data_IF_240876768699
#
_entry.id   IF_240876768699
#
_cell.length_a   1.000
_cell.length_b   1.000
_cell.length_c   1.000
_cell.angle_alpha   90.00
_cell.angle_beta   90.00
_cell.angle_gamma   90.00
#
_symmetry.space_group_name_H-M   'P 1'
#
loop_
_entity.id
_entity.type
_entity.pdbx_description
1 polymer ?
#
# COMPACT_ATOMS: atom_id res chain seq x y z
N UNK A 1 -6.61 -8.13 -6.55
CA UNK A 1 -7.93 -8.19 -6.29
C UNK A 1 -8.14 -9.44 -7.09
N UNK A 2 -8.60 -10.41 -6.48
CA UNK A 2 -8.64 -12.60 -6.97
C UNK A 2 -9.93 -12.25 -7.32
N UNK A 3 -10.35 -11.53 -8.81
CA UNK A 3 -11.87 -12.51 -9.42
C UNK A 3 -11.35 -13.50 -9.81
N UNK A 4 -12.32 -13.98 -10.11
CA UNK A 4 -12.96 -15.64 -10.74
C UNK A 4 -13.30 -15.17 -11.89
N UNK A 5 -14.26 -13.93 -12.23
CA UNK A 5 -14.81 -13.55 -13.76
C UNK A 5 -14.09 -11.94 -13.71
N UNK A 6 -13.60 -11.87 -15.31
CA UNK A 6 -12.77 -10.88 -15.61
C UNK A 6 -14.09 -9.67 -15.88
N UNK A 7 -15.37 -9.91 -16.71
CA UNK A 7 -16.30 -8.99 -16.78
C UNK A 7 -17.21 -8.90 -15.55
N UNK A 8 -17.59 -9.90 -14.37
CA UNK A 8 -18.12 -9.08 -13.11
C UNK A 8 -17.24 -8.34 -12.37
N UNK A 9 -16.06 -8.35 -12.23
CA UNK A 9 -15.44 -7.59 -12.16
C UNK A 9 -15.05 -6.15 -12.15
N UNK A 10 -14.97 -5.89 -13.59
CA UNK A 10 -15.40 -5.15 -14.23
C UNK A 10 -16.44 -3.77 -14.56
N UNK A 11 -17.45 -4.74 -14.26
CA UNK A 11 -18.63 -4.58 -14.15
C UNK A 11 -18.96 -4.16 -12.92
N UNK A 12 -17.99 -4.17 -11.71
CA UNK A 12 -18.75 -4.37 -10.30
C UNK A 12 -20.04 -5.08 -9.98
N UNK A 13 -20.41 -6.27 -10.27
CA UNK A 13 -21.67 -7.28 -10.46
C UNK A 13 -21.61 -7.81 -9.31
N UNK A 14 -22.33 -6.90 -8.14
CA UNK A 14 -23.03 -7.43 -7.32
C UNK A 14 -24.03 -8.10 -6.65
N UNK A 15 -24.89 -8.56 -7.82
CA UNK A 15 -26.44 -8.48 -7.23
C UNK A 15 -26.52 -10.21 -8.19
N UNK A 16 -25.92 -10.67 -9.16
CA UNK A 16 -26.03 -11.86 -9.86
C UNK A 16 -25.07 -12.93 -9.85
N UNK A 17 -25.54 -13.92 -9.56
CA UNK A 17 -24.59 -15.02 -10.03
C UNK A 17 -23.78 -15.26 -11.20
N UNK A 18 -22.63 -15.51 -11.23
CA UNK A 18 -22.05 -15.61 -12.97
C UNK A 18 -22.39 -16.20 -13.40
N UNK A 19 -22.84 -15.92 -14.78
CA UNK A 19 -23.40 -16.62 -16.16
C UNK A 19 -22.28 -16.88 -17.06
N UNK A 20 -21.22 -15.98 -17.27
CA UNK A 20 -20.39 -15.35 -18.45
C UNK A 20 -19.55 -16.75 -18.78
N UNK A 21 -18.99 -17.04 -19.68
CA UNK A 21 -18.34 -18.10 -20.79
C UNK A 21 -16.73 -18.20 -19.87
N UNK A 22 -16.58 -18.88 -20.26
CA UNK A 22 -14.74 -19.18 -19.99
C UNK A 22 -13.96 -17.92 -20.19
N UNK A 23 -14.61 -17.41 -21.87
CA UNK A 23 -13.82 -16.23 -22.95
C UNK A 23 -13.78 -15.66 -21.83
N UNK A 24 -14.72 -14.67 -21.38
CA UNK A 24 -15.47 -13.34 -20.77
C UNK A 24 -15.00 -13.86 -19.68
N UNK A 25 -14.70 -14.65 -18.73
CA UNK A 25 -14.02 -14.92 -17.09
C UNK A 25 -12.64 -14.81 -17.64
N UNK A 26 -12.29 -14.87 -18.92
CA UNK A 26 -10.72 -15.01 -18.62
C UNK A 26 -10.29 -13.62 -18.29
N UNK A 27 -8.93 -13.45 -17.17
CA UNK A 27 -7.97 -12.42 -17.06
C UNK A 27 -6.78 -11.84 -18.31
N UNK A 28 -6.96 -10.86 -18.83
CA UNK A 28 -5.70 -10.31 -19.64
C UNK A 28 -4.59 -9.60 -18.86
N UNK A 29 -3.93 -9.42 -18.68
CA UNK A 29 -2.46 -8.74 -17.83
C UNK A 29 -0.89 -9.13 -18.36
N UNK A 30 -0.26 -8.55 -17.41
CA UNK A 30 0.93 -8.68 -17.12
C UNK A 30 1.55 -9.48 -15.60
N UNK A 31 1.49 -10.34 -15.57
CA UNK A 31 2.05 -10.96 -14.39
C UNK A 31 3.47 -11.26 -13.91
N UNK A 32 4.24 -11.13 -12.90
CA UNK A 32 5.60 -12.12 -12.28
C UNK A 32 5.23 -13.62 -12.31
N UNK A 33 5.86 -14.20 -12.25
CA UNK A 33 6.07 -15.95 -13.30
C UNK A 33 5.54 -16.21 -11.21
N UNK A 34 5.94 -15.59 -10.36
CA UNK A 34 5.20 -16.32 -9.12
C UNK A 34 3.97 -16.48 -8.72
N UNK A 35 3.16 -14.80 -9.01
CA UNK A 35 1.66 -15.14 -8.66
C UNK A 35 1.03 -15.70 -9.89
N UNK A 36 1.67 -16.06 -11.51
CA UNK A 36 0.94 -16.76 -12.34
C UNK A 36 0.95 -18.18 -11.75
N UNK A 37 2.13 -18.87 -10.87
CA UNK A 37 2.57 -20.19 -10.54
C UNK A 37 1.19 -20.28 -9.65
N UNK A 38 1.15 -19.17 -8.58
CA UNK A 38 0.09 -19.43 -7.38
C UNK A 38 -1.36 -19.65 -7.72
N UNK A 39 -1.50 -18.90 -8.94
CA UNK A 39 -2.88 -18.64 -9.62
C UNK A 39 -2.84 -20.09 -10.07
N UNK A 40 -2.20 -20.78 -11.03
CA UNK A 40 -2.30 -22.07 -11.08
C UNK A 40 -2.53 -23.25 -9.91
N UNK A 41 -1.52 -23.27 -9.03
CA UNK A 41 -2.12 -23.80 -7.54
C UNK A 41 -3.37 -23.96 -7.36
N UNK A 42 -3.92 -22.40 -7.40
CA UNK A 42 -5.46 -22.84 -6.78
C UNK A 42 -6.58 -23.10 -7.88
N UNK A 43 -6.25 -23.67 -9.18
CA UNK A 43 -6.82 -24.10 -9.87
C UNK A 43 -7.10 -22.63 -11.25
N UNK A 44 -6.47 -22.14 -11.69
CA UNK A 44 -6.33 -21.07 -12.93
C UNK A 44 -5.80 -22.12 -13.90
N UNK A 45 -5.92 -22.34 -15.29
CA UNK A 45 -6.04 -22.45 -16.01
C UNK A 45 -5.42 -21.69 -17.39
N UNK A 46 -3.99 -21.75 -17.80
CA UNK A 46 -3.15 -20.74 -18.67
C UNK A 46 -3.80 -20.88 -20.15
N UNK A 47 -5.17 -19.96 -20.30
CA UNK A 47 -4.95 -20.09 -22.16
C UNK A 47 -4.46 -19.22 -23.36
N UNK A 48 -3.16 -18.25 -22.55
CA UNK A 48 -2.31 -17.98 -23.80
C UNK A 48 -0.96 -17.26 -22.94
N UNK A 49 0.41 -17.69 -23.43
CA UNK A 49 1.51 -16.75 -23.17
C UNK A 49 1.70 -15.54 -24.64
N UNK A 50 1.62 -14.71 -24.52
CA UNK A 50 2.51 -13.59 -25.73
C UNK A 50 3.64 -13.40 -25.53
N UNK A 51 4.38 -13.21 -24.48
CA UNK A 51 5.71 -12.88 -23.77
C UNK A 51 6.25 -13.15 -23.03
N UNK A 52 7.46 -13.52 -22.62
CA UNK A 52 8.14 -14.07 -21.55
C UNK A 52 9.50 -13.11 -21.31
N UNK A 53 9.71 -12.31 -20.36
CA UNK A 53 11.13 -11.94 -19.85
C UNK A 53 11.66 -12.98 -18.75
N UNK A 54 12.87 -13.57 -19.45
CA UNK A 54 13.12 -15.02 -18.32
C UNK A 54 14.43 -14.58 -18.30
N UNK A 55 14.83 -14.35 -16.86
CA UNK A 55 15.98 -14.10 -16.31
C UNK A 55 16.65 -15.59 -15.38
N UNK A 56 17.70 -16.25 -16.22
CA UNK A 56 18.32 -17.71 -16.05
C UNK A 56 19.21 -17.19 -14.71
N UNK A 57 19.90 -16.45 -14.26
CA UNK A 57 20.62 -16.00 -13.69
C UNK A 57 19.47 -15.24 -12.39
N UNK A 58 19.72 -15.77 -10.86
CA UNK A 58 19.13 -15.19 -9.49
C UNK A 58 20.36 -14.88 -8.52
N UNK A 59 20.30 -14.09 -7.84
CA UNK A 59 20.87 -13.62 -6.49
C UNK A 59 20.15 -13.77 -5.39
N UNK A 60 20.67 -13.97 -4.38
CA UNK A 60 19.76 -13.76 -3.05
C UNK A 60 20.48 -12.64 -1.88
N UNK A 61 21.67 -12.51 -2.77
CA UNK A 61 22.85 -11.53 -2.07
C UNK A 61 22.93 -10.55 -2.36
N UNK A 62 22.58 -9.48 -3.56
CA UNK A 62 22.55 -7.95 -3.82
C UNK A 62 22.59 -7.39 -2.98
N UNK A 63 21.28 -7.31 -2.19
CA UNK A 63 20.63 -6.54 -0.98
C UNK A 63 20.63 -6.42 0.09
N UNK A 64 21.44 -7.96 0.53
CA UNK A 64 22.16 -8.32 1.98
C UNK A 64 22.71 -7.49 2.85
N UNK A 65 23.67 -7.26 2.42
CA UNK A 65 24.57 -6.09 3.23
C UNK A 65 23.44 -5.03 3.54
N UNK A 66 22.80 -4.53 1.90
CA UNK A 66 22.21 -3.33 2.33
C UNK A 66 20.87 -2.89 4.01
N UNK A 67 19.99 -4.22 3.59
CA UNK A 67 19.00 -4.50 4.30
C UNK A 67 19.53 -4.79 5.91
N UNK A 68 20.46 -5.98 5.93
CA UNK A 68 21.47 -5.83 7.36
C UNK A 68 21.77 -4.43 8.05
N UNK A 69 22.16 -3.80 7.58
CA UNK A 69 22.89 -2.66 7.81
C UNK A 69 21.68 -1.20 8.09
N UNK A 70 20.68 -1.16 7.08
CA UNK A 70 19.43 -0.22 8.03
C UNK A 70 18.80 -1.07 8.99
N UNK A 71 18.52 -2.42 8.97
CA UNK A 71 17.87 -2.71 10.35
C UNK A 71 18.73 -2.82 10.99
N UNK A 72 19.75 -2.83 11.37
CA UNK A 72 20.77 -2.67 12.58
C UNK A 72 20.57 -1.54 12.77
N UNK A 73 20.59 -0.39 12.60
CA UNK A 73 20.41 1.03 12.91
C UNK A 73 18.81 1.31 13.50
N UNK A 74 17.72 0.51 12.52
CA UNK A 74 16.39 0.83 13.02
C UNK A 74 16.58 0.53 14.28
N UNK A 75 17.54 -0.99 14.63
CA UNK A 75 16.86 -2.10 16.00
C UNK A 75 17.06 -1.51 17.05
N UNK A 76 18.60 -1.00 16.63
CA UNK A 76 19.44 0.23 17.92
C UNK A 76 18.97 1.06 18.26
N UNK A 77 18.05 2.17 17.17
CA UNK A 77 17.38 3.22 17.57
C UNK A 77 15.70 2.92 18.04
N UNK A 78 15.19 1.61 18.14
CA UNK A 78 14.59 1.36 18.57
C UNK A 78 14.05 0.99 20.03
N UNK A 79 15.43 0.79 20.95
CA UNK A 79 16.20 0.43 22.64
C UNK A 79 15.58 -1.03 22.63
N UNK A 80 16.52 -1.36 24.05
CA UNK A 80 15.81 -2.71 24.13
C UNK A 80 14.12 -3.10 24.63
N UNK A 81 13.59 -4.54 24.43
CA UNK A 81 12.76 -4.51 24.61
C UNK A 81 12.39 -4.68 25.88
N UNK A 82 10.72 -4.06 26.52
CA UNK A 82 10.62 -3.71 27.74
C UNK A 82 10.95 -5.19 28.65
N UNK A 83 11.16 -6.56 28.04
CA UNK A 83 11.38 -7.56 29.21
C UNK A 83 12.97 -7.62 29.55
N UNK A 84 14.09 -6.84 28.48
CA UNK A 84 15.18 -6.82 28.60
C UNK A 84 15.88 -5.71 29.51
N UNK A 85 15.83 -5.99 30.85
CA UNK A 85 15.92 -5.16 32.05
C UNK A 85 17.85 -5.11 32.67
N UNK A 86 17.95 -6.61 32.68
CA UNK A 86 19.06 -6.74 32.81
C UNK A 86 20.31 -7.25 32.37
N UNK A 87 21.52 -7.19 32.88
CA UNK A 87 22.84 -7.07 31.78
C UNK A 87 23.09 -9.01 31.15
N UNK A 88 21.93 -9.55 31.72
CA UNK A 88 22.02 -10.66 31.65
C UNK A 88 21.14 -10.91 30.12
N UNK A 89 19.71 -9.92 30.35
CA UNK A 89 18.87 -10.11 29.30
C UNK A 89 19.00 -9.62 28.08
N UNK A 90 19.62 -8.23 28.43
CA UNK A 90 20.24 -7.48 27.37
C UNK A 90 21.41 -7.92 26.29
N UNK A 91 21.99 -8.80 27.05
CA UNK A 91 23.22 -9.71 26.07
C UNK A 91 22.28 -11.02 25.47
N UNK A 92 21.34 -11.56 26.40
CA UNK A 92 20.59 -12.76 25.31
C UNK A 92 20.19 -11.86 24.52
N UNK A 93 19.21 -10.92 24.44
CA UNK A 93 18.90 -10.50 23.32
C UNK A 93 19.37 -9.98 21.86
N UNK A 94 20.94 -9.64 22.20
CA UNK A 94 21.69 -9.07 20.86
C UNK A 94 22.65 -10.37 20.58
N UNK A 95 22.95 -11.78 21.40
CA UNK A 95 22.96 -13.05 21.40
C UNK A 95 21.66 -13.47 20.38
N UNK A 96 20.58 -13.75 20.57
CA UNK A 96 19.34 -14.02 19.76
C UNK A 96 19.29 -13.01 18.55
N UNK A 97 19.26 -11.70 18.22
CA UNK A 97 19.33 -11.58 17.60
C UNK A 97 20.38 -11.25 16.28
N UNK A 98 21.92 -11.74 17.04
CA UNK A 98 22.36 -12.28 15.94
C UNK A 98 22.68 -14.03 15.39
N UNK A 99 21.85 -14.52 16.01
CA UNK A 99 21.43 -15.77 15.52
C UNK A 99 20.36 -15.90 14.68
N UNK A 100 19.18 -15.18 15.09
CA UNK A 100 18.60 -15.26 14.30
C UNK A 100 18.59 -13.94 13.00
N UNK A 101 19.15 -13.44 12.73
CA UNK A 101 19.26 -12.05 11.75
C UNK A 101 20.35 -11.95 10.85
N UNK A 102 21.73 -12.81 11.87
CA UNK A 102 23.03 -12.68 11.83
C UNK A 102 23.36 -10.85 11.67
N UNK A 103 22.90 -10.42 12.45
CA UNK A 103 23.38 -8.84 12.27
C UNK A 103 23.64 -8.42 14.31
N UNK A 104 24.98 -8.30 14.40
CA UNK A 104 25.45 -7.80 15.66
C UNK A 104 25.11 -6.18 15.94
N UNK A 105 24.50 -6.18 17.00
CA UNK A 105 23.56 -5.15 17.30
C UNK A 105 24.89 -4.54 18.16
N UNK A 106 25.15 -3.19 18.41
CA UNK A 106 26.11 -2.24 19.11
C UNK A 106 25.48 -2.48 20.58
N UNK A 107 25.60 -2.72 21.67
CA UNK A 107 24.83 -2.25 23.25
C UNK A 107 25.30 -0.92 23.24
N UNK A 108 26.26 -0.24 23.02
CA UNK A 108 26.78 1.02 22.88
C UNK A 108 25.20 2.42 21.99
N UNK A 109 24.78 1.75 21.15
CA UNK A 109 23.90 2.34 20.37
C UNK A 109 22.68 1.91 20.63
N UNK A 110 22.32 1.04 21.33
CA UNK A 110 20.87 0.62 21.35
C UNK A 110 20.34 1.89 22.56
N UNK A 111 19.81 2.97 22.14
CA UNK A 111 18.71 3.29 22.65
C UNK A 111 17.61 4.14 21.76
N UNK A 112 16.31 4.19 22.47
CA UNK A 112 14.86 4.92 21.88
C UNK A 112 15.48 6.36 20.73
N UNK A 113 15.93 6.11 19.80
CA UNK A 113 15.78 7.34 19.03
C UNK A 113 14.68 7.22 17.78
N UNK A 114 13.80 7.78 18.16
CA UNK A 114 12.27 7.78 16.95
C UNK A 114 12.72 8.65 15.53
N UNK A 115 13.77 9.29 15.61
CA UNK A 115 14.39 10.26 14.63
C UNK A 115 15.10 9.29 13.73
N UNK A 116 16.13 8.58 14.33
CA UNK A 116 17.23 7.53 13.54
C UNK A 116 16.05 6.48 13.20
N UNK A 117 14.96 5.91 14.09
CA UNK A 117 14.56 4.80 13.48
C UNK A 117 13.50 5.02 11.94
N UNK A 118 13.27 6.22 12.45
CA UNK A 118 12.19 6.46 11.26
C UNK A 118 13.14 6.79 9.74
N UNK A 119 14.12 6.83 10.19
CA UNK A 119 15.28 7.15 9.03
C UNK A 119 15.72 6.21 8.01
N UNK A 120 15.82 5.15 9.46
CA UNK A 120 16.30 4.02 8.77
C UNK A 120 15.49 3.23 8.02
N UNK A 121 14.22 3.59 8.97
CA UNK A 121 13.05 2.27 8.50
C UNK A 121 12.46 3.22 6.94
N UNK A 122 12.40 4.78 6.22
CA UNK A 122 12.77 5.08 5.30
C UNK A 122 13.49 4.58 4.20
N UNK A 123 14.93 4.22 4.28
CA UNK A 123 15.68 3.86 3.67
C UNK A 123 15.38 2.26 3.28
N UNK A 124 14.98 1.42 4.29
CA UNK A 124 14.75 0.07 4.16
C UNK A 124 13.26 0.28 2.79
N UNK A 125 12.32 0.74 3.13
CA UNK A 125 11.11 0.98 2.94
C UNK A 125 11.01 1.63 0.98
N UNK A 126 12.43 2.59 0.88
CA UNK A 126 12.67 3.59 -0.29
C UNK A 126 13.18 2.77 -1.44
N UNK A 127 14.07 1.79 -0.78
CA UNK A 127 15.13 1.23 -2.21
C UNK A 127 14.11 0.57 -2.94
N UNK A 128 13.32 -0.37 -2.67
CA UNK A 128 12.19 -1.42 -3.63
C UNK A 128 12.01 0.05 -4.85
N UNK A 129 11.13 1.00 -4.10
CA UNK A 129 10.10 1.99 -4.81
C UNK A 129 11.20 3.10 -5.48
N UNK A 130 12.73 2.82 -5.56
CA UNK A 130 13.46 3.92 -6.41
C UNK A 130 14.25 2.92 -7.61
N UNK A 131 14.01 1.65 -7.68
CA UNK A 131 13.94 0.71 -8.82
C UNK A 131 12.53 0.97 -9.52
N UNK A 132 11.78 1.49 -9.18
CA UNK A 132 10.13 1.14 -9.83
C UNK A 132 9.50 2.73 -10.03
N UNK A 133 10.69 3.67 -10.13
CA UNK A 133 10.17 4.97 -10.12
C UNK A 133 10.36 5.04 -11.80
N UNK A 134 9.10 6.11 -11.95
CA UNK A 134 8.98 6.26 -13.72
C UNK A 134 10.06 7.43 -14.52
N UNK A 135 10.73 6.67 -15.27
CA UNK A 135 11.70 7.18 -15.72
C UNK A 135 11.71 8.58 -16.34
N UNK A 136 10.55 8.81 -16.83
CA UNK A 136 10.33 10.03 -17.70
C UNK A 136 9.52 11.22 -17.02
N UNK A 137 9.75 11.77 -15.98
CA UNK A 137 9.02 12.92 -15.42
C UNK A 137 9.08 14.06 -15.93
N UNK A 138 7.93 14.85 -15.49
CA UNK A 138 7.67 15.92 -16.41
C UNK A 138 8.57 16.99 -15.17
N UNK A 139 9.47 17.36 -15.86
CA UNK A 139 10.25 18.77 -15.45
C UNK A 139 9.89 20.09 -15.23
N UNK A 140 9.97 20.46 -14.04
CA UNK A 140 9.70 22.65 -13.95
C UNK A 140 10.68 23.37 -14.02
N UNK A 141 10.76 23.86 -14.87
CA UNK A 141 12.21 24.79 -15.01
C UNK A 141 11.85 26.39 -15.23
N UNK A 142 12.74 26.98 -14.47
CA UNK A 142 12.57 28.70 -14.41
C UNK A 142 13.86 29.21 -15.70
N UNK A 143 13.88 29.28 -16.32
CA UNK A 143 14.65 29.78 -17.83
C UNK A 143 14.58 31.28 -17.31
N UNK A 144 15.80 31.67 -18.00
CA UNK A 144 16.21 33.26 -17.78
C UNK A 144 16.93 33.37 -19.41
N UNK A 145 17.37 32.40 -19.94
CA UNK A 145 18.21 32.71 -21.32
C UNK A 145 17.20 32.15 -22.21
N UNK A 146 17.38 33.20 -23.19
CA UNK A 146 16.23 32.80 -24.42
C UNK A 146 16.46 31.73 -25.66
N UNK A 147 18.66 31.51 -25.67
CA UNK A 147 18.61 30.49 -26.19
C UNK A 147 18.20 28.99 -25.88
N UNK A 148 18.27 29.25 -24.49
CA UNK A 148 17.67 27.72 -23.75
C UNK A 148 16.39 27.46 -23.89
N UNK A 149 15.67 28.47 -23.35
CA UNK A 149 14.20 28.82 -23.40
C UNK A 149 13.67 28.22 -25.19
N UNK A 150 14.33 28.87 -26.24
CA UNK A 150 14.39 28.30 -27.51
C UNK A 150 14.20 27.10 -28.22
N UNK A 151 15.71 26.51 -27.67
CA UNK A 151 16.00 25.18 -27.21
C UNK A 151 15.23 24.18 -27.13
N UNK A 152 14.36 24.34 -25.86
CA UNK A 152 13.25 23.78 -25.12
C UNK A 152 12.01 23.85 -26.06
N UNK A 153 12.21 25.02 -26.29
CA UNK A 153 10.46 25.02 -26.90
C UNK A 153 10.23 24.42 -28.29
N UNK A 154 11.19 24.72 -29.24
CA UNK A 154 11.36 24.58 -31.03
C UNK A 154 12.05 23.37 -30.84
N UNK A 155 13.16 22.59 -29.91
CA UNK A 155 13.74 21.29 -30.27
C UNK A 155 12.75 20.13 -30.19
N UNK A 156 13.24 18.72 -30.95
CA UNK A 156 12.56 17.81 -31.11
C UNK A 156 12.82 16.59 -29.73
N UNK A 157 13.80 17.30 -29.05
CA UNK A 157 14.10 16.54 -27.27
C UNK A 157 12.90 16.63 -26.42
N UNK A 158 11.95 17.44 -26.47
CA UNK A 158 11.27 17.98 -25.58
C UNK A 158 9.90 17.54 -25.65
N UNK A 159 8.47 17.20 -25.35
CA UNK A 159 7.28 17.41 -25.33
C UNK A 159 7.35 18.50 -24.17
N UNK A 160 7.21 19.72 -24.92
CA UNK A 160 6.72 20.90 -23.88
C UNK A 160 5.63 21.05 -23.54
N UNK A 161 4.89 20.74 -22.19
CA UNK A 161 3.33 20.67 -21.70
C UNK A 161 2.46 22.02 -21.81
N UNK A 162 3.64 22.86 -20.90
CA UNK A 162 3.11 24.22 -20.48
C UNK A 162 4.71 25.13 -20.14
N UNK A 163 4.41 26.46 -20.90
CA UNK A 163 5.42 27.18 -20.23
C UNK A 163 4.08 28.91 -20.14
N UNK A 164 4.88 29.67 -19.57
CA UNK A 164 4.54 30.82 -18.95
C UNK A 164 5.13 31.59 -18.47
N UNK A 165 5.10 33.57 -18.95
CA UNK A 165 6.19 34.19 -18.39
C UNK A 165 6.28 34.56 -16.57
N UNK A 166 6.96 34.78 -16.24
CA UNK A 166 7.15 35.13 -14.70
C UNK A 166 7.23 36.54 -14.61
N UNK A 167 8.39 37.10 -15.38
CA UNK A 167 8.72 38.05 -15.70
C UNK A 167 8.78 38.84 -16.90
N UNK A 168 9.59 39.81 -17.59
CA UNK A 168 9.84 40.26 -18.78
C UNK A 168 10.72 39.33 -18.90
N UNK A 169 12.09 38.90 -18.51
CA UNK A 169 13.11 38.08 -18.56
C UNK A 169 13.05 36.86 -18.17
N UNK A 170 12.14 36.51 -17.63
CA UNK A 170 12.10 35.20 -16.77
C UNK A 170 10.81 34.03 -16.97
N UNK A 171 10.89 33.19 -17.73
CA UNK A 171 9.68 31.88 -18.15
C UNK A 171 10.38 30.94 -17.64
N UNK A 172 9.00 30.09 -16.75
CA UNK A 172 8.84 28.64 -16.18
C UNK A 172 8.54 28.12 -17.92
N UNK A 173 8.85 27.13 -17.51
CA UNK A 173 8.73 25.56 -18.46
C UNK A 173 7.90 24.35 -17.90
N UNK A 174 7.54 23.71 -18.38
CA UNK A 174 6.95 22.21 -18.16
C UNK A 174 7.20 21.22 -19.29
N UNK A 175 8.47 20.56 -19.20
CA UNK A 175 8.22 19.83 -20.28
C UNK A 175 8.34 18.64 -19.72
N UNK A 176 8.70 17.53 -20.48
CA UNK A 176 9.20 15.83 -20.18
C UNK A 176 10.23 15.62 -21.68
N UNK A 177 10.74 14.55 -21.45
CA UNK A 177 11.92 14.01 -22.69
C UNK A 177 10.57 13.51 -23.66
N UNK A 178 11.16 13.49 -24.63
CA UNK A 178 9.94 12.80 -25.77
C UNK A 178 10.00 11.17 -25.54
N UNK A 179 9.30 10.42 -25.92
CA UNK A 179 9.34 9.18 -25.69
C UNK A 179 10.11 8.55 -26.43
N UNK A 180 10.74 8.75 -27.63
CA UNK A 180 11.78 8.35 -28.49
C UNK A 180 13.57 8.62 -28.06
N UNK A 181 13.34 10.21 -27.32
CA UNK A 181 14.62 10.58 -26.54
C UNK A 181 14.88 10.58 -25.09
N UNK A 182 14.00 9.55 -24.29
CA UNK A 182 14.18 9.46 -23.17
C UNK A 182 15.03 8.06 -23.01
N UNK A 183 16.46 8.57 -22.01
CA UNK A 183 17.25 8.14 -21.63
C UNK A 183 17.12 6.79 -20.65
N UNK A 184 17.52 5.81 -20.49
CA UNK A 184 17.06 4.95 -19.29
C UNK A 184 18.11 5.42 -18.26
N UNK A 185 17.08 5.32 -16.92
CA UNK A 185 17.53 5.58 -15.66
C UNK A 185 18.39 4.69 -15.48
N UNK A 186 19.95 4.83 -15.09
CA UNK A 186 20.34 3.43 -14.42
C UNK A 186 20.40 2.79 -13.40
N UNK A 187 20.18 3.16 -12.57
CA UNK A 187 19.44 2.82 -11.16
C UNK A 187 17.77 2.71 -10.96
N UNK A 188 17.03 2.54 -12.48
CA UNK A 188 15.71 2.01 -12.13
C UNK A 188 15.58 0.61 -12.90
N UNK A 189 15.02 -0.47 -12.24
CA UNK A 189 14.73 -1.50 -12.52
C UNK A 189 13.12 -2.22 -12.14
N UNK A 190 12.33 -2.12 -13.31
CA UNK A 190 11.14 -2.36 -13.06
C UNK A 190 10.83 -3.80 -12.08
N UNK A 191 11.84 -4.67 -13.08
CA UNK A 191 11.52 -6.32 -11.92
C UNK A 191 11.76 -6.01 -10.88
N UNK A 192 12.82 -5.78 -10.78
CA UNK A 192 13.08 -5.57 -8.96
C UNK A 192 12.05 -5.46 -8.37
N UNK A 193 11.51 -4.31 -8.22
CA UNK A 193 9.93 -3.92 -7.79
C UNK A 193 9.01 -4.44 -8.19
N UNK A 194 8.60 -5.32 -9.05
CA UNK A 194 7.67 -6.09 -9.68
C UNK A 194 8.07 -7.48 -8.83
N UNK A 195 8.74 -7.81 -8.80
CA UNK A 195 9.44 -9.36 -8.17
C UNK A 195 8.87 -8.50 -6.39
N UNK A 196 9.77 -7.83 -5.94
CA UNK A 196 9.82 -7.57 -4.57
C UNK A 196 7.84 -7.28 -4.33
N UNK A 197 7.20 -6.63 -4.71
CA UNK A 197 5.74 -6.83 -4.68
C UNK A 197 5.02 -7.90 -4.36
N UNK A 198 5.61 -8.36 -6.16
CA UNK A 198 5.16 -9.73 -5.58
C UNK A 198 5.10 -11.28 -4.64
N UNK A 199 6.43 -11.12 -4.11
CA UNK A 199 6.58 -12.13 -2.93
C UNK A 199 5.94 -11.21 -1.84
N UNK A 200 6.12 -9.86 -1.72
CA UNK A 200 5.15 -9.26 -0.28
C UNK A 200 3.53 -9.89 -0.56
N UNK A 201 3.39 -9.87 -1.67
CA UNK A 201 1.55 -10.14 -1.74
C UNK A 201 1.22 -11.94 -1.70
N UNK A 202 2.29 -12.64 -2.11
CA UNK A 202 1.98 -14.26 -2.01
C UNK A 202 2.35 -13.89 -0.27
N UNK A 203 2.96 -13.84 0.38
CA UNK A 203 3.49 -13.78 1.72
C UNK A 203 2.18 -13.68 2.69
N UNK A 204 1.30 -12.61 2.33
CA UNK A 204 0.02 -11.81 2.63
C UNK A 204 -1.05 -13.06 2.46
N UNK A 205 -1.11 -13.59 1.04
CA UNK A 205 -1.97 -14.45 0.56
C UNK A 205 -1.68 -16.18 1.07
N UNK A 206 -0.79 -15.97 1.63
CA UNK A 206 -0.10 -17.27 1.97
C UNK A 206 -0.79 -17.26 3.64
N UNK A 207 -0.69 -16.57 4.77
CA UNK A 207 -1.37 -16.18 5.32
C UNK A 207 -3.15 -15.81 5.48
N UNK A 208 -4.03 -14.99 4.46
CA UNK A 208 -4.89 -15.32 4.34
C UNK A 208 -5.72 -16.39 4.26
N UNK A 209 -4.74 -17.19 3.16
CA UNK A 209 -5.40 -18.40 2.97
C UNK A 209 -5.70 -19.33 4.07
N UNK A 210 -4.73 -19.46 5.16
CA UNK A 210 -4.84 -20.01 6.33
C UNK A 210 -6.05 -19.51 7.25
N UNK A 211 -6.41 -18.58 7.28
CA UNK A 211 -6.99 -17.98 7.93
C UNK A 211 -8.73 -18.50 7.39
N UNK A 212 -8.76 -18.21 5.96
CA UNK A 212 -10.05 -18.32 4.94
C UNK A 212 -10.89 -17.45 5.56
N UNK A 213 -12.20 -18.52 6.06
CA UNK A 213 -13.22 -17.21 6.51
C UNK A 213 -13.13 -16.89 7.18
N UNK A 214 -11.95 -16.76 8.34
CA UNK A 214 -12.15 -15.29 9.40
C UNK A 214 -11.31 -14.61 9.49
N UNK A 215 -10.86 -14.37 8.28
CA UNK A 215 -10.49 -12.44 7.56
C UNK A 215 -11.68 -12.21 7.40
N UNK A 216 -11.51 -10.78 7.92
CA UNK A 216 -12.44 -9.58 7.91
C UNK A 216 -12.06 -8.58 7.31
N UNK A 217 -10.08 -8.63 7.17
CA UNK A 217 -9.37 -7.36 6.06
C UNK A 217 -8.25 -7.71 6.67
N UNK A 218 -7.71 -7.25 5.00
CA UNK A 218 -5.98 -7.26 4.61
C UNK A 218 -5.89 -5.58 4.17
N UNK A 219 -4.50 -5.03 4.05
CA UNK A 219 -3.72 -3.81 4.14
C UNK A 219 -2.19 -4.19 3.71
N UNK A 220 -1.66 -4.28 2.38
CA UNK A 220 -0.33 -4.70 2.15
C UNK A 220 0.34 -6.03 3.13
N UNK A 221 0.75 -5.12 4.75
CA UNK A 221 1.38 -6.12 5.67
C UNK A 221 0.61 -6.41 6.86
N UNK A 222 -0.73 -6.30 6.50
CA UNK A 222 -1.64 -6.36 7.50
C UNK A 222 -3.05 -7.24 7.62
N UNK A 223 -3.74 -7.70 8.57
CA UNK A 223 -5.05 -8.52 8.48
C UNK A 223 -5.33 -8.28 9.88
N UNK A 224 -7.03 -8.47 10.06
CA UNK A 224 -7.61 -8.30 10.98
C UNK A 224 -8.56 -9.69 10.57
N UNK A 225 -8.89 -10.52 11.93
CA UNK A 225 -9.13 -11.41 11.47
C UNK A 225 -9.92 -12.00 12.89
N UNK A 226 -11.00 -13.29 12.47
CA UNK A 226 -11.90 -13.41 14.19
C UNK A 226 -10.95 -15.15 14.48
N UNK A 227 -10.88 -14.76 15.84
CA UNK A 227 -9.82 -15.13 16.73
C UNK A 227 -11.02 -16.49 17.14
N UNK A 228 -10.73 -17.61 17.79
CA UNK A 228 -11.33 -18.56 17.80
C UNK A 228 -11.22 -19.39 18.71
N UNK A 229 -11.41 -20.10 20.04
CA UNK A 229 -10.73 -21.37 20.68
C UNK A 229 -10.37 -22.46 19.80
N UNK A 230 -9.06 -23.47 19.65
CA UNK A 230 -8.73 -24.28 19.26
C UNK A 230 -8.19 -23.98 17.98
N UNK A 231 -8.49 -22.76 17.24
CA UNK A 231 -8.51 -22.48 15.93
C UNK A 231 -7.07 -22.13 15.57
N UNK A 232 -6.19 -22.42 14.60
CA UNK A 232 -4.71 -21.89 14.19
C UNK A 232 -4.67 -20.39 14.39
N UNK A 233 -3.31 -19.75 14.69
CA UNK A 233 -3.58 -18.23 15.12
C UNK A 233 -2.06 -17.88 14.78
N UNK A 234 -1.86 -17.12 14.03
CA UNK A 234 -0.98 -16.91 13.15
C UNK A 234 0.41 -16.31 14.00
N UNK A 235 1.91 -16.96 14.09
CA UNK A 235 2.47 -16.67 15.09
C UNK A 235 3.35 -15.51 14.95
N UNK A 236 3.22 -14.86 16.40
CA UNK A 236 3.96 -13.60 16.62
C UNK A 236 5.07 -13.72 16.50
N UNK A 237 6.46 -13.09 16.52
CA UNK A 237 7.56 -12.55 16.47
C UNK A 237 8.31 -11.14 16.34
N UNK A 238 9.48 -11.16 16.66
CA UNK A 238 10.12 -9.63 16.99
C UNK A 238 11.13 -9.63 15.89
N UNK A 239 11.28 -10.65 14.55
CA UNK A 239 12.26 -10.58 13.65
C UNK A 239 11.69 -10.17 12.27
N UNK A 240 12.45 -10.22 11.22
CA UNK A 240 12.45 -10.05 10.13
C UNK A 240 11.49 -10.77 9.27
N UNK A 241 10.50 -10.00 8.56
CA UNK A 241 8.64 -11.05 8.07
C UNK A 241 7.66 -11.84 9.31
N UNK A 242 8.65 -11.36 10.20
CA UNK A 242 7.50 -12.07 11.30
C UNK A 242 6.14 -10.83 11.40
N UNK A 243 5.08 -11.68 12.64
CA UNK A 243 3.88 -10.72 12.73
C UNK A 243 3.87 -10.57 13.73
N UNK A 244 3.58 -9.00 13.90
CA UNK A 244 3.65 -8.49 15.31
C UNK A 244 2.16 -8.38 15.94
N UNK A 245 2.08 -7.75 16.92
CA UNK A 245 0.60 -7.97 17.51
C UNK A 245 0.70 -6.06 17.43
N UNK A 246 -0.32 -5.99 16.26
CA UNK A 246 -0.41 -3.84 16.78
C UNK A 246 -1.52 -3.64 18.09
N UNK A 247 -2.15 -4.44 18.76
CA UNK A 247 -3.28 -3.90 19.91
C UNK A 247 -2.08 -3.82 20.73
N UNK A 248 -2.92 -3.07 22.41
CA UNK A 248 -2.39 -3.65 23.43
C UNK A 248 -1.79 -4.85 23.94
N UNK A 249 -1.17 -5.46 25.13
CA UNK A 249 -1.07 -6.87 25.56
C UNK A 249 -2.18 -6.65 26.30
N UNK A 250 -2.98 -8.29 25.99
CA UNK A 250 -4.37 -8.42 26.36
C UNK A 250 -5.62 -7.98 25.65
N UNK A 251 -5.27 -7.20 24.85
CA UNK A 251 -6.28 -6.03 23.94
C UNK A 251 -6.75 -6.88 22.97
N UNK A 252 -8.53 -6.86 22.49
CA UNK A 252 -8.60 -7.41 21.50
C UNK A 252 -9.58 -6.83 20.71
N UNK A 253 -10.22 -6.91 19.43
CA UNK A 253 -11.54 -6.11 18.92
C UNK A 253 -12.70 -6.96 19.36
N UNK A 254 -13.38 -5.81 19.90
CA UNK A 254 -14.63 -6.43 19.54
C UNK A 254 -15.22 -6.33 18.70
N UNK A 255 -15.05 -5.41 18.65
CA UNK A 255 -16.29 -5.02 16.92
C UNK A 255 -15.42 -4.63 16.00
N UNK A 256 -15.73 -4.71 14.88
CA UNK A 256 -15.40 -4.41 13.71
C UNK A 256 -16.32 -4.09 12.21
N UNK A 257 -16.16 -2.83 11.46
CA UNK A 257 -16.25 -2.81 10.45
C UNK A 257 -15.80 -2.31 9.03
N UNK A 258 -15.58 -2.83 7.98
CA UNK A 258 -15.20 -2.10 6.93
C UNK A 258 -16.01 -1.66 5.88
N UNK A 259 -16.09 -0.29 5.35
CA UNK A 259 -16.92 0.12 4.31
C UNK A 259 -15.87 -0.07 2.83
N UNK A 260 -15.25 -0.96 3.19
CA UNK A 260 -14.31 -0.91 1.56
C UNK A 260 -12.44 -0.91 2.43
N UNK A 261 -12.13 -0.72 1.23
CA UNK A 261 -10.28 -0.89 1.28
C UNK A 261 -10.22 0.60 1.53
N UNK A 262 -9.42 0.21 2.62
CA UNK A 262 -8.61 1.54 3.30
C UNK A 262 -9.50 2.58 4.09
N UNK A 263 -11.41 2.12 3.95
CA UNK A 263 -12.15 2.52 5.08
C UNK A 263 -12.68 1.75 6.32
N UNK A 264 -12.54 1.46 7.30
CA UNK A 264 -13.01 0.70 8.83
C UNK A 264 -13.15 0.89 9.76
N UNK A 265 -13.42 0.48 10.90
CA UNK A 265 -13.15 0.94 12.21
C UNK A 265 -13.65 0.06 13.11
N UNK A 266 -12.95 0.12 14.08
CA UNK A 266 -13.12 -0.93 15.19
C UNK A 266 -13.44 -0.53 17.26
N UNK A 267 -13.88 -1.58 17.64
CA UNK A 267 -13.77 -0.98 18.89
C UNK A 267 -13.23 -2.43 19.85
N UNK A 268 -12.01 -1.72 20.68
CA UNK A 268 -11.62 -3.02 21.67
C UNK A 268 -11.57 -2.81 23.03
N UNK A 269 -11.69 -4.24 23.36
CA UNK A 269 -12.00 -4.51 25.27
C UNK A 269 -11.76 -3.62 25.64
N UNK A 270 -10.41 -2.81 25.64
CA UNK A 270 -9.83 -1.85 26.47
C UNK A 270 -10.49 -0.51 26.33
N UNK A 271 -11.68 -0.45 25.23
CA UNK A 271 -12.06 0.66 24.82
C UNK A 271 -11.74 1.96 23.86
N UNK A 272 -10.39 1.16 23.39
CA UNK A 272 -9.71 2.50 22.21
C UNK A 272 -10.41 2.05 20.97
N UNK A 273 -11.34 2.98 20.50
CA UNK A 273 -11.49 3.25 19.25
C UNK A 273 -11.09 3.60 18.61
N UNK A 274 -10.95 3.25 17.28
CA UNK A 274 -10.15 3.73 15.80
C UNK A 274 -11.32 3.66 14.99
N UNK A 275 -10.85 4.78 13.97
CA UNK A 275 -11.21 4.86 12.84
C UNK A 275 -10.70 5.15 11.59
N UNK A 276 -10.52 4.70 10.03
CA UNK A 276 -9.84 4.92 9.06
C UNK A 276 -10.57 5.37 7.59
N UNK A 277 -10.54 6.40 7.48
CA UNK A 277 -11.30 7.11 6.08
C UNK A 277 -10.53 7.47 5.08
N UNK A 278 -11.17 6.43 3.93
CA UNK A 278 -9.72 6.92 2.83
C UNK A 278 -10.28 8.10 2.49
N UNK A 279 -9.63 8.73 1.79
CA UNK A 279 -9.12 10.23 1.34
C UNK A 279 -9.77 11.02 2.28
N UNK A 280 -10.32 10.97 3.34
CA UNK A 280 -10.71 12.37 4.06
C UNK A 280 -9.99 12.37 5.60
N UNK A 281 -9.53 13.07 5.66
CA UNK A 281 -8.70 13.73 7.10
C UNK A 281 -9.64 14.10 8.07
N UNK A 282 -9.07 12.58 9.33
CA UNK A 282 -10.12 13.03 10.50
C UNK A 282 -9.62 13.97 11.56
N UNK A 283 -9.83 15.32 11.50
CA UNK A 283 -9.88 15.88 12.01
C UNK A 283 -10.63 16.18 13.17
N UNK A 284 -10.88 17.25 14.23
CA UNK A 284 -11.68 17.54 15.07
C UNK A 284 -13.10 17.78 14.68
N UNK A 285 -13.21 18.27 13.40
CA UNK A 285 -14.43 18.01 12.82
C UNK A 285 -15.19 16.98 12.37
N UNK A 286 -14.56 16.64 11.52
CA UNK A 286 -15.02 15.28 10.56
C UNK A 286 -14.84 14.13 11.55
N UNK A 287 -14.26 14.02 12.52
CA UNK A 287 -13.95 12.62 13.62
C UNK A 287 -15.63 12.91 14.38
N UNK A 288 -16.34 14.07 14.75
CA UNK A 288 -17.46 13.95 15.28
C UNK A 288 -18.54 13.49 14.58
N UNK A 289 -18.14 13.18 13.17
CA UNK A 289 -19.24 12.53 12.15
C UNK A 289 -19.13 11.35 11.21
N UNK A 290 -17.92 11.38 11.16
CA UNK A 290 -17.13 10.00 10.74
C UNK A 290 -16.91 9.15 11.89
N UNK A 291 -17.43 8.08 12.74
CA UNK A 291 -17.16 7.14 13.78
C UNK A 291 -17.88 5.73 13.43
N UNK A 292 -17.27 4.86 14.27
CA UNK A 292 -17.42 3.47 13.62
C UNK A 292 -18.98 3.26 13.97
N UNK A 293 -19.78 3.72 14.84
CA UNK A 293 -21.54 3.61 14.99
C UNK A 293 -21.55 4.42 13.66
N UNK A 294 -21.65 5.49 12.68
CA UNK A 294 -22.00 6.03 11.78
C UNK A 294 -21.38 5.43 10.08
N UNK A 295 -20.46 4.59 10.61
CA UNK A 295 -19.69 3.90 9.51
C UNK A 295 -20.73 2.23 8.86
N UNK A 296 -21.14 1.70 10.60
CA UNK A 296 -21.97 0.15 10.72
C UNK A 296 -23.21 0.74 10.12
N UNK A 297 -24.17 2.08 10.46
CA UNK A 297 -25.28 2.24 9.95
C UNK A 297 -24.79 2.60 8.22
N UNK A 298 -23.95 2.96 7.63
CA UNK A 298 -23.73 3.21 5.99
C UNK A 298 -23.80 2.18 6.02
N UNK A 299 -22.87 1.11 5.88
CA UNK A 299 -23.10 -0.45 5.71
C UNK A 299 -23.73 -1.00 6.00
N UNK A 300 -24.94 -1.57 7.17
CA UNK A 300 -26.22 -1.96 7.35
C UNK A 300 -27.08 -1.44 6.07
N UNK A 301 -27.23 0.05 5.34
CA UNK A 301 -27.46 0.71 5.18
C UNK A 301 -27.29 -0.09 3.27
N UNK A 302 -26.43 -0.08 3.25
CA UNK A 302 -25.43 -0.92 1.77
C UNK A 302 -26.04 -2.25 1.98
N UNK A 303 -25.92 -2.93 2.62
CA UNK A 303 -26.22 -4.38 1.82
C UNK A 303 -27.89 -4.52 1.95
N UNK A 304 -28.49 -3.97 3.32
CA UNK A 304 -30.33 -4.11 2.31
C UNK A 304 -30.34 -2.98 1.34
N UNK A 305 -29.72 -2.10 0.69
CA UNK A 305 -30.29 -1.47 -0.37
C UNK A 305 -28.94 -1.17 -1.00
N UNK A 306 -28.37 -1.74 -2.29
CA UNK A 306 -27.18 -1.53 -2.90
C UNK A 306 -26.68 -0.16 -3.65
N UNK A 307 -28.10 0.38 -4.11
CA UNK A 307 -28.51 1.49 -4.62
C UNK A 307 -28.72 2.91 -3.85
N UNK A 308 -28.55 2.31 -2.44
CA UNK A 308 -27.88 3.26 -1.31
C UNK A 308 -27.49 4.59 -1.58
N UNK A 309 -28.01 5.88 -1.38
CA UNK A 309 -27.25 7.08 -1.59
C UNK A 309 -26.64 7.79 -0.66
N UNK A 310 -26.99 6.59 0.95
CA UNK A 310 -26.69 7.22 2.12
C UNK A 310 -24.80 7.66 2.40
N UNK A 311 -24.81 8.85 2.81
CA UNK A 311 -23.49 9.55 2.81
C UNK A 311 -23.10 10.69 4.63
N UNK A 312 -22.16 10.51 4.51
CA UNK A 312 -21.79 11.33 5.48
C UNK A 312 -20.67 12.74 4.82
N UNK A 313 -21.03 13.52 5.09
CA UNK A 313 -20.69 14.96 4.35
C UNK A 313 -19.26 14.96 5.29
N UNK A 314 -17.93 15.06 4.70
CA UNK A 314 -16.45 15.68 5.69
C UNK A 314 -16.26 16.72 5.16
N UNK A 315 -15.78 17.81 5.54
CA UNK A 315 -14.95 18.94 5.36
C UNK A 315 -13.52 18.65 5.03
N UNK A 316 -13.40 18.73 3.99
CA UNK A 316 -12.27 18.80 3.07
C UNK A 316 -11.13 20.82 2.92
N UNK A 317 -10.49 21.12 3.83
CA UNK A 317 -9.49 22.21 3.80
C UNK A 317 -8.32 22.04 2.86
N UNK A 318 -7.64 22.29 1.47
CA UNK A 318 -6.28 22.40 1.30
C UNK A 318 -6.05 23.64 0.85
N UNK A 319 -4.44 23.06 0.70
CA UNK A 319 -4.00 24.39 0.44
C UNK A 319 -3.40 23.64 -0.80
N UNK A 320 -4.17 24.45 -2.35
CA UNK A 320 -4.01 24.11 -3.78
C UNK A 320 -3.05 24.83 -4.08
N UNK A 321 -2.43 24.57 -5.73
CA UNK A 321 -1.43 25.70 -6.49
C UNK A 321 -1.77 25.19 -7.72
N UNK A 322 -2.54 26.64 -8.10
CA UNK A 322 -2.77 26.66 -9.80
C UNK A 322 -1.94 26.58 -10.31
N UNK A 323 -1.94 25.57 -11.04
CA UNK A 323 -0.73 24.82 -11.79
C UNK A 323 -0.18 25.92 -13.25
N UNK A 324 -1.32 27.27 -13.61
CA UNK A 324 -1.20 27.83 -14.54
C UNK A 324 -0.33 28.89 -14.10
N UNK A 325 -0.94 29.60 -12.72
CA UNK A 325 -0.34 30.91 -12.30
C UNK A 325 0.62 30.72 -10.97
N UNK A 326 1.01 29.84 -11.11
CA UNK A 326 1.61 29.10 -9.82
C UNK A 326 1.09 30.02 -8.35
N UNK A 327 0.28 30.18 -8.24
CA UNK A 327 -0.25 31.21 -6.98
C UNK A 327 -1.15 29.38 -5.93
N UNK A 328 -0.89 29.96 -4.66
CA UNK A 328 -1.22 29.04 -3.66
C UNK A 328 -2.96 29.63 -3.28
N UNK A 329 -3.34 28.89 -3.44
CA UNK A 329 -4.88 29.01 -2.80
C UNK A 329 -5.43 28.15 -1.70
N UNK A 330 -6.28 28.44 -0.71
CA UNK A 330 -6.82 27.81 -0.05
C UNK A 330 -8.02 27.53 -0.80
N UNK A 331 -8.56 25.92 -0.92
CA UNK A 331 -9.84 25.58 -1.31
C UNK A 331 -10.46 24.19 -0.12
N UNK A 332 -11.66 25.51 0.03
CA UNK A 332 -12.43 24.27 1.43
C UNK A 332 -13.40 23.83 0.50
N UNK A 333 -13.38 22.19 0.06
CA UNK A 333 -14.27 21.44 -0.50
C UNK A 333 -15.03 20.25 0.70
N UNK A 334 -16.23 19.94 -0.04
CA UNK A 334 -16.85 18.95 1.00
C UNK A 334 -17.01 17.96 0.18
N UNK A 335 -16.28 16.22 0.66
CA UNK A 335 -16.44 15.24 0.27
C UNK A 335 -17.32 14.72 0.96
N UNK A 336 -18.25 13.76 -0.06
CA UNK A 336 -19.30 12.32 0.33
C UNK A 336 -18.48 11.15 1.02
N UNK A 337 -18.25 10.86 1.98
CA UNK A 337 -18.56 9.55 3.00
C UNK A 337 -19.05 9.18 2.63
N UNK A 338 -19.06 7.74 2.01
CA UNK A 338 -19.75 6.67 1.69
C UNK A 338 -19.48 5.54 1.57
N UNK A 339 -19.96 4.23 1.66
CA UNK A 339 -19.44 2.70 1.66
C UNK A 339 -18.58 2.49 -0.04
N UNK A 340 -17.60 2.23 -0.20
CA UNK A 340 -17.60 1.44 -1.63
C UNK A 340 -16.63 0.17 -1.76
N UNK A 341 -17.50 -0.65 -1.50
CA UNK A 341 -17.29 -1.97 -2.13
C UNK A 341 -17.09 -2.73 -3.36
N UNK A 342 -15.98 -2.36 -3.85
CA UNK A 342 -15.54 -2.38 -5.22
C UNK A 342 -14.79 -3.47 -5.65
N UNK A 343 -14.35 -4.02 -4.83
CA UNK A 343 -13.16 -5.43 -4.69
C UNK A 343 -13.66 -6.66 -4.64
N UNK A 344 -14.86 -6.89 -3.97
CA UNK A 344 -15.27 -8.07 -3.97
C UNK A 344 -17.31 -8.08 -3.38
N UNK A 345 -18.03 -9.08 -3.70
CA UNK A 345 -19.38 -9.21 -3.79
C UNK A 345 -19.17 -9.39 -2.42
N UNK A 346 -20.10 -8.07 -1.54
CA UNK A 346 -20.92 -7.96 -0.04
C UNK A 346 -22.31 -8.79 -0.46
N UNK A 347 -22.30 -10.10 0.42
CA UNK A 347 -23.36 -10.76 0.86
C UNK A 347 -24.60 -10.00 2.13
N UNK A 348 -25.95 -10.76 2.04
CA UNK A 348 -26.71 -9.88 2.83
C UNK A 348 -26.18 -10.51 4.51
N UNK A 349 -25.20 -11.29 4.64
CA UNK A 349 -25.11 -12.08 6.29
C UNK A 349 -23.40 -11.35 6.44
N UNK A 350 -22.93 -10.23 5.75
CA UNK A 350 -21.78 -9.42 6.08
C UNK A 350 -20.63 -10.05 5.15
N UNK A 351 -20.80 -10.80 4.76
CA UNK A 351 -19.86 -11.97 4.07
C UNK A 351 -19.17 -11.54 2.58
N UNK A 352 -18.53 -11.86 2.37
CA UNK A 352 -17.56 -11.78 1.18
C UNK A 352 -17.31 -12.35 -0.13
N UNK A 353 -17.83 -12.31 -0.94
CA UNK A 353 -17.12 -13.60 -2.07
C UNK A 353 -16.11 -12.70 -2.96
N UNK A 354 -15.51 -13.13 -3.66
CA UNK A 354 -14.77 -12.80 -5.05
C UNK A 354 -15.94 -12.76 -6.12
N UNK A 355 -15.42 -11.69 -7.09
CA UNK A 355 -16.35 -11.07 -8.06
C UNK A 355 -16.28 -12.69 -9.40
N UNK A 356 -17.59 -13.26 -9.53
CA UNK A 356 -17.68 -14.64 -10.19
C UNK A 356 -17.65 -15.49 -9.70
N UNK A 357 -17.91 -15.92 -8.70
CA UNK A 357 -18.76 -16.52 -7.80
C UNK A 357 -19.90 -16.68 -7.83
#
# INVERSE_FOLDING_TARGET
>A
MFPLCRVCAETLNQTTPCVHSDAERSLKGCWVSLELLKAVEKGYVIQKIDEVWHFPNKSGDLFVNYVKTFLQYKQEASGYPAHAVTDGEKKAYIDQYFQKEGIRLNPDKICVNTARRNINKLLLNSLWGRFSMRENLGTTEVIKDPEQFSRVIFGSEYEVTHFSFVSEDVALLQWKHDTEACVRTPDINVFVGAFTTARARLRLYELMDRLGDRLLYSDTDSVIYVSREGDWNPPLGNFLGELTNELGESDYITEFCSGGPKTYGYLTAQGKSCMKAKGITLNAENAKHIRLDTLVDLVHDYVKDRDSTMHILARVDNIVRAKRSISLKNKSSVKKFKVVYNKRVLLPDYTTLPYGY
#
